data_IF_429642702197
#
_entry.id   IF_429642702197
#
_cell.length_a   1.000
_cell.length_b   1.000
_cell.length_c   1.000
_cell.angle_alpha   90.00
_cell.angle_beta   90.00
_cell.angle_gamma   90.00
#
_symmetry.space_group_name_H-M   'P 1'
#
loop_
_entity.id
_entity.type
_entity.pdbx_description
1 polymer ?
#
# COMPACT_ATOMS: atom_id res chain seq x y z
N UNK A 1 10.45 3.73 -19.84
CA UNK A 1 10.88 3.77 -18.41
C UNK A 1 11.12 5.06 -18.78
N UNK A 2 10.78 6.36 -17.87
CA UNK A 2 10.67 8.04 -17.73
C UNK A 2 12.49 7.97 -16.79
N UNK A 3 13.39 7.97 -17.21
CA UNK A 3 14.90 8.15 -16.24
C UNK A 3 15.31 10.33 -15.95
N UNK A 4 16.16 10.02 -15.19
CA UNK A 4 16.85 11.58 -15.17
C UNK A 4 17.99 11.45 -14.52
N UNK A 5 18.62 13.20 -14.69
CA UNK A 5 19.82 12.59 -13.78
C UNK A 5 20.17 13.71 -12.58
N UNK A 6 20.73 13.25 -11.35
CA UNK A 6 20.54 13.85 -10.45
C UNK A 6 21.68 15.47 -10.96
N UNK A 7 20.97 16.48 -10.70
CA UNK A 7 21.57 18.39 -10.65
C UNK A 7 22.18 18.75 -9.84
N UNK A 8 21.21 18.53 -8.44
CA UNK A 8 21.66 19.32 -7.25
C UNK A 8 21.00 18.35 -6.49
N UNK A 9 21.32 18.61 -5.07
CA UNK A 9 21.08 17.85 -3.65
C UNK A 9 21.28 18.93 -2.35
N UNK A 10 20.28 19.12 -1.96
CA UNK A 10 19.57 20.26 -0.29
C UNK A 10 19.62 19.17 0.39
N UNK A 11 20.28 18.94 1.22
CA UNK A 11 19.51 18.22 2.75
C UNK A 11 18.88 16.55 2.17
N UNK A 12 17.67 16.20 2.05
CA UNK A 12 17.30 15.39 1.36
C UNK A 12 16.16 15.78 0.21
N UNK A 13 16.45 16.80 -0.22
CA UNK A 13 15.68 17.28 -1.48
C UNK A 13 16.64 17.13 -2.73
N UNK A 14 16.09 16.07 -3.62
CA UNK A 14 17.17 16.50 -5.15
C UNK A 14 16.72 17.03 -5.89
N UNK A 15 17.50 17.23 -7.14
CA UNK A 15 17.04 18.42 -8.01
C UNK A 15 17.31 17.12 -9.26
N UNK A 16 16.50 17.09 -10.29
CA UNK A 16 16.51 16.07 -11.09
C UNK A 16 16.22 16.53 -12.43
N UNK A 17 17.08 16.30 -13.10
CA UNK A 17 16.53 16.78 -14.68
C UNK A 17 16.24 15.62 -15.19
N UNK A 18 15.08 15.45 -15.61
CA UNK A 18 13.98 14.17 -16.29
C UNK A 18 13.86 14.48 -18.10
N UNK A 19 14.41 13.37 -18.03
CA UNK A 19 13.85 12.89 -19.98
C UNK A 19 12.72 12.07 -19.26
N UNK A 20 11.57 12.91 -20.26
CA UNK A 20 10.26 11.73 -20.66
C UNK A 20 9.03 12.24 -19.53
N UNK A 21 8.08 12.20 -19.42
CA UNK A 21 6.85 12.03 -18.57
C UNK A 21 7.09 11.89 -17.25
N UNK A 22 6.37 12.65 -16.29
CA UNK A 22 6.46 12.37 -14.78
C UNK A 22 5.10 13.22 -13.83
N UNK A 23 5.00 12.30 -13.11
CA UNK A 23 3.57 12.80 -12.35
C UNK A 23 4.26 13.54 -11.20
N UNK A 24 3.07 13.90 -10.49
CA UNK A 24 3.46 14.54 -8.94
C UNK A 24 2.59 13.91 -8.02
N UNK A 25 3.97 13.52 -6.94
CA UNK A 25 3.69 12.15 -5.81
C UNK A 25 4.10 10.93 -6.51
N UNK A 26 4.33 10.95 -7.60
CA UNK A 26 5.53 9.38 -8.25
C UNK A 26 6.80 9.22 -7.69
N UNK A 27 6.34 8.05 -7.41
CA UNK A 27 8.18 7.52 -6.25
C UNK A 27 9.09 7.40 -7.90
N UNK A 28 10.35 7.65 -7.57
CA UNK A 28 11.36 7.95 -8.36
C UNK A 28 12.84 7.03 -7.22
N UNK A 29 13.43 6.54 -7.74
CA UNK A 29 14.86 5.87 -6.89
C UNK A 29 16.07 6.62 -7.42
N UNK A 30 16.71 7.25 -6.83
CA UNK A 30 18.23 7.27 -7.00
C UNK A 30 19.01 6.62 -7.06
N UNK A 31 19.81 6.20 -8.14
CA UNK A 31 20.65 4.72 -8.02
C UNK A 31 22.46 5.55 -7.91
N UNK A 32 22.46 5.06 -7.02
CA UNK A 32 24.22 4.77 -6.31
C UNK A 32 25.15 3.77 -5.94
N UNK A 33 25.40 3.61 -6.96
CA UNK A 33 25.89 2.00 -6.64
C UNK A 33 24.69 0.57 -6.98
N UNK A 34 25.24 0.05 -6.43
CA UNK A 34 24.30 -1.35 -5.96
C UNK A 34 22.40 -0.76 -5.05
N UNK A 35 22.42 0.49 -4.59
CA UNK A 35 21.40 0.82 -3.82
C UNK A 35 20.52 1.54 -5.13
N UNK A 36 19.45 1.71 -4.54
CA UNK A 36 18.16 2.49 -4.91
C UNK A 36 17.85 2.84 -3.82
N UNK A 37 17.51 4.39 -4.11
CA UNK A 37 17.20 5.20 -2.82
C UNK A 37 15.38 5.85 -3.65
N UNK A 38 14.36 5.22 -2.44
CA UNK A 38 13.31 5.62 -2.83
C UNK A 38 12.95 6.95 -2.40
N UNK A 39 12.83 7.71 -3.44
CA UNK A 39 12.14 9.37 -3.17
C UNK A 39 11.23 9.66 -3.96
N UNK A 40 10.18 10.85 -3.53
CA UNK A 40 8.70 10.56 -4.01
C UNK A 40 9.33 12.35 -4.39
N UNK A 41 8.37 12.56 -5.66
CA UNK A 41 8.35 13.89 -6.53
C UNK A 41 7.52 14.97 -5.90
N UNK A 42 8.14 15.57 -5.27
CA UNK A 42 7.35 16.83 -4.78
C UNK A 42 6.55 18.02 -5.69
N UNK A 43 7.60 18.35 -6.42
CA UNK A 43 7.37 19.43 -7.38
C UNK A 43 8.27 19.30 -8.85
N UNK A 44 7.75 19.68 -10.03
CA UNK A 44 7.92 19.99 -11.42
C UNK A 44 7.80 21.01 -11.66
N UNK A 45 9.05 21.60 -12.27
CA UNK A 45 9.28 22.93 -13.39
C UNK A 45 9.64 22.75 -14.62
N UNK A 46 9.26 22.72 -15.45
CA UNK A 46 9.32 22.03 -16.80
C UNK A 46 10.20 20.69 -16.74
N UNK A 47 11.49 20.67 -17.21
CA UNK A 47 12.18 19.48 -17.66
C UNK A 47 13.10 19.15 -15.88
N UNK A 48 12.79 19.92 -14.79
CA UNK A 48 13.57 20.19 -13.67
C UNK A 48 12.40 19.36 -12.65
N UNK A 49 12.78 18.32 -11.97
CA UNK A 49 11.87 18.20 -10.99
C UNK A 49 12.62 18.66 -9.42
N UNK A 50 11.90 18.46 -8.57
CA UNK A 50 12.41 18.24 -7.33
C UNK A 50 12.12 16.84 -6.73
N UNK A 51 12.66 15.72 -6.14
CA UNK A 51 12.24 14.75 -5.48
C UNK A 51 13.03 14.72 -3.95
N UNK A 52 12.23 14.40 -2.78
CA UNK A 52 12.60 14.18 -1.92
C UNK A 52 12.88 12.67 -1.63
N UNK A 53 13.87 12.40 -0.83
CA UNK A 53 14.63 11.12 -0.74
C UNK A 53 13.98 10.80 1.12
N UNK A 54 13.41 10.06 0.79
CA UNK A 54 13.04 9.03 2.61
C UNK A 54 13.99 8.61 3.06
N UNK A 55 15.29 8.33 2.61
CA UNK A 55 16.14 7.67 3.32
C UNK A 55 17.29 8.88 3.48
N UNK A 56 18.96 8.28 3.88
CA UNK A 56 19.96 8.93 4.12
C UNK A 56 20.30 9.55 2.71
N UNK A 57 20.62 10.68 1.83
CA UNK A 57 21.10 10.65 0.94
C UNK A 57 22.66 11.10 1.25
N UNK A 58 23.44 11.08 2.17
CA UNK A 58 24.83 10.93 2.14
C UNK A 58 25.73 10.57 0.91
N UNK A 59 26.20 10.78 0.33
CA UNK A 59 27.08 10.76 -0.61
C UNK A 59 26.53 10.79 -2.21
N UNK A 60 24.95 11.20 -1.99
CA UNK A 60 24.11 10.88 -3.50
C UNK A 60 25.56 12.62 -3.87
N UNK A 61 25.52 12.33 -5.23
CA UNK A 61 26.33 13.79 -6.06
C UNK A 61 25.17 13.58 -6.97
N UNK A 62 25.90 14.77 -8.09
CA UNK A 62 25.52 15.40 -9.25
C UNK A 62 25.54 14.10 -10.18
N UNK A 63 24.90 14.04 -11.17
CA UNK A 63 25.60 12.89 -12.23
C UNK A 63 24.72 11.24 -12.27
N UNK A 64 24.61 11.03 -10.82
CA UNK A 64 23.60 10.13 -10.46
C UNK A 64 21.98 9.61 -11.14
N UNK A 65 21.75 8.55 -11.90
CA UNK A 65 20.68 7.82 -12.74
C UNK A 65 19.31 8.25 -11.42
N UNK A 66 18.46 8.81 -12.08
CA UNK A 66 17.12 8.84 -11.64
C UNK A 66 16.50 7.85 -12.27
N UNK A 67 15.38 6.95 -11.81
CA UNK A 67 14.19 5.92 -12.23
C UNK A 67 12.97 6.63 -11.68
N UNK A 68 11.98 7.05 -12.57
CA UNK A 68 10.60 6.92 -12.70
C UNK A 68 9.73 5.92 -12.13
N UNK A 69 8.88 5.28 -11.43
CA UNK A 69 8.23 4.44 -11.22
C UNK A 69 6.69 4.12 -12.08
N UNK A 70 6.16 5.17 -12.61
CA UNK A 70 5.49 5.56 -12.70
C UNK A 70 3.90 5.29 -12.54
N UNK A 71 3.97 5.54 -10.85
CA UNK A 71 2.93 5.20 -9.48
C UNK A 71 3.71 5.88 -8.44
N UNK A 72 2.85 6.31 -7.54
CA UNK A 72 2.37 6.56 -6.09
C UNK A 72 3.23 5.84 -5.16
N UNK A 73 3.41 6.18 -4.16
CA UNK A 73 3.78 5.14 -3.10
C UNK A 73 3.00 4.35 -2.83
N UNK A 74 2.88 2.93 -2.86
CA UNK A 74 2.08 1.89 -2.48
C UNK A 74 2.26 1.39 -1.47
N UNK A 75 1.37 0.86 -0.57
CA UNK A 75 1.39 -0.06 0.52
C UNK A 75 0.52 -1.89 0.04
N UNK A 76 1.28 -2.70 0.37
CA UNK A 76 0.63 -3.91 0.34
C UNK A 76 0.06 -4.57 0.89
N UNK A 77 -2.03 -4.95 1.07
CA UNK A 77 -2.79 -4.87 1.69
C UNK A 77 -2.89 -6.68 1.58
N UNK A 78 -3.23 -7.19 2.49
CA UNK A 78 -3.71 -8.59 2.78
C UNK A 78 -3.15 -9.67 3.81
N UNK A 79 -3.59 -10.64 3.70
CA UNK A 79 -3.88 -11.51 5.18
C UNK A 79 -1.91 -11.69 5.45
N UNK A 80 -1.63 -11.48 6.65
CA UNK A 80 -0.41 -11.91 7.31
C UNK A 80 0.77 -10.12 7.39
N UNK A 81 -0.72 -9.39 7.51
CA UNK A 81 -0.02 -7.83 8.12
C UNK A 81 0.06 -7.90 9.71
N UNK A 82 -1.16 -8.64 10.43
CA UNK A 82 -1.39 -8.38 11.36
C UNK A 82 -0.15 -9.19 12.26
N UNK A 83 0.06 -8.62 13.81
CA UNK A 83 1.57 -8.83 14.61
C UNK A 83 2.79 -8.54 13.55
N UNK A 84 3.02 -8.05 13.02
CA UNK A 84 4.32 -7.62 11.96
C UNK A 84 4.63 -6.11 12.31
N UNK A 85 5.96 -5.96 12.38
CA UNK A 85 6.46 -4.72 12.66
C UNK A 85 7.08 -4.17 11.41
N UNK A 86 6.50 -3.41 11.03
CA UNK A 86 6.74 -1.70 9.88
C UNK A 86 7.66 -1.14 10.24
N UNK A 87 8.72 -0.54 9.62
CA UNK A 87 8.72 0.92 8.93
C UNK A 87 7.94 1.55 8.35
N UNK A 88 8.24 2.89 7.81
CA UNK A 88 7.36 3.99 7.39
C UNK A 88 6.95 3.35 5.73
N UNK A 89 8.07 2.60 5.45
CA UNK A 89 7.95 2.47 3.97
C UNK A 89 7.35 1.18 3.71
N UNK A 90 6.92 -0.24 5.07
CA UNK A 90 6.50 -0.86 4.97
C UNK A 90 7.19 -1.78 4.92
N UNK A 91 8.40 -2.00 4.88
CA UNK A 91 9.79 -2.92 4.84
C UNK A 91 8.91 -4.07 6.48
N UNK A 92 8.91 -5.39 5.82
CA UNK A 92 9.02 -6.10 7.44
C UNK A 92 10.27 -5.57 8.37
N UNK A 93 10.50 -5.48 9.16
CA UNK A 93 11.49 -5.11 10.10
C UNK A 93 12.30 -6.58 11.26
N UNK A 94 11.46 -7.87 10.61
CA UNK A 94 12.18 -8.92 11.23
C UNK A 94 12.93 -9.55 10.25
N UNK A 95 12.37 -9.34 8.64
CA UNK A 95 13.56 -9.64 7.41
C UNK A 95 14.61 -8.89 7.54
N UNK A 96 15.20 -7.83 8.06
CA UNK A 96 16.53 -7.10 8.16
C UNK A 96 17.50 -7.69 8.49
N UNK A 97 18.75 -7.83 8.36
CA UNK A 97 19.70 -8.50 9.62
C UNK A 97 20.40 -7.35 9.97
N UNK A 98 20.82 -7.59 11.03
CA UNK A 98 21.70 -6.46 11.79
C UNK A 98 21.53 -5.50 12.52
N UNK A 99 21.67 -4.85 13.50
CA UNK A 99 21.47 -3.67 14.36
C UNK A 99 21.44 -2.39 14.06
N UNK A 100 21.70 -2.12 12.19
CA UNK A 100 21.30 -0.31 11.81
C UNK A 100 20.48 -1.06 10.82
N UNK A 101 19.63 -0.28 10.25
CA UNK A 101 19.05 -0.41 9.12
C UNK A 101 19.87 0.24 8.05
N UNK A 102 19.86 -0.95 6.53
CA UNK A 102 20.83 -0.30 5.80
C UNK A 102 19.73 0.62 4.34
N UNK A 103 20.32 1.86 3.98
CA UNK A 103 19.76 2.33 2.99
C UNK A 103 19.67 1.74 1.50
N UNK A 104 18.38 2.07 0.87
CA UNK A 104 18.36 0.65 0.10
C UNK A 104 17.68 -0.65 0.17
N UNK A 105 17.94 -1.03 1.34
CA UNK A 105 17.35 -2.48 1.66
C UNK A 105 15.68 -2.33 1.57
N UNK A 106 15.22 -3.14 0.99
CA UNK A 106 14.00 -3.48 0.93
C UNK A 106 13.39 -4.72 0.73
N UNK A 107 12.07 -4.79 2.17
CA UNK A 107 11.71 -6.32 2.65
C UNK A 107 10.61 -6.59 1.82
N UNK A 108 9.78 -8.03 1.41
CA UNK A 108 8.89 -7.76 0.97
C UNK A 108 7.82 -7.89 2.71
N UNK A 109 6.93 -6.81 2.22
CA UNK A 109 6.08 -6.58 3.46
C UNK A 109 5.37 -7.70 3.93
N UNK A 110 4.79 -8.98 3.09
CA UNK A 110 4.10 -9.99 3.55
C UNK A 110 4.88 -11.38 3.16
N UNK A 111 4.89 -12.44 3.83
CA UNK A 111 5.17 -14.14 3.67
C UNK A 111 4.27 -14.86 2.27
N UNK A 112 5.39 -14.35 1.36
CA UNK A 112 4.88 -15.05 0.15
C UNK A 112 4.71 -16.29 -0.08
N UNK A 113 5.33 -17.51 0.77
CA UNK A 113 5.02 -19.01 0.94
C UNK A 113 4.00 -19.57 2.14
N UNK A 114 3.79 -17.99 2.73
CA UNK A 114 2.73 -18.58 3.78
C UNK A 114 1.36 -19.26 2.96
N UNK A 115 0.97 -20.14 3.75
CA UNK A 115 -0.11 -21.04 3.59
C UNK A 115 -1.43 -20.42 4.12
N UNK A 116 -2.45 -20.36 3.69
CA UNK A 116 -3.62 -19.82 4.47
C UNK A 116 -4.88 -21.25 3.83
N UNK A 117 -5.88 -21.31 4.70
CA UNK A 117 -6.76 -21.61 4.52
C UNK A 117 -7.74 -21.02 3.90
N UNK A 118 -8.37 -20.90 2.10
CA UNK A 118 -9.09 -20.06 1.89
C UNK A 118 -10.62 -20.76 2.42
N UNK A 119 -11.70 -19.90 2.32
CA UNK A 119 -13.14 -20.17 2.38
C UNK A 119 -13.97 -19.61 1.47
N UNK A 120 -14.25 -19.34 0.05
CA UNK A 120 -15.13 -18.57 -0.72
C UNK A 120 -16.44 -17.91 0.33
N UNK A 121 -16.66 -16.75 -0.16
CA UNK A 121 -18.21 -16.35 0.00
C UNK A 121 -18.88 -15.35 -1.18
N UNK A 122 -18.40 -15.03 -1.64
CA UNK A 122 -19.09 -14.98 -3.23
C UNK A 122 -19.61 -16.10 -4.00
N UNK A 123 -19.77 -16.13 -4.73
CA UNK A 123 -20.24 -17.15 -5.92
C UNK A 123 -20.17 -16.98 -7.37
N UNK A 124 -19.75 -17.40 -8.49
CA UNK A 124 -19.69 -17.40 -9.55
C UNK A 124 -21.17 -16.60 -10.34
N UNK A 125 -20.87 -16.08 -11.01
CA UNK A 125 -21.97 -15.27 -11.58
C UNK A 125 -22.45 -13.71 -10.92
N UNK A 126 -21.73 -13.45 -9.52
CA UNK A 126 -22.42 -12.64 -8.80
C UNK A 126 -21.52 -10.76 -9.63
N UNK A 127 -22.57 -10.13 -9.11
CA UNK A 127 -22.22 -8.86 -9.65
C UNK A 127 -21.09 -8.40 -8.57
N UNK A 128 -19.93 -8.00 -8.64
CA UNK A 128 -19.02 -7.29 -7.88
C UNK A 128 -18.64 -5.94 -8.23
N UNK A 129 -17.97 -5.45 -6.95
CA UNK A 129 -18.58 -3.85 -6.78
C UNK A 129 -16.55 -3.60 -6.21
N UNK A 130 -16.31 -2.82 -6.22
CA UNK A 130 -14.63 -2.23 -5.09
C UNK A 130 -14.78 -2.83 -4.11
N UNK A 131 -14.28 -3.64 -3.16
CA UNK A 131 -14.40 -4.06 -2.16
C UNK A 131 -15.25 -4.91 -1.71
N UNK A 132 -15.67 -5.05 -2.25
CA UNK A 132 -16.83 -6.80 -2.39
C UNK A 132 -16.10 -7.83 -1.89
N UNK A 133 -16.63 -8.78 -0.89
CA UNK A 133 -15.95 -10.13 -0.05
C UNK A 133 -16.10 -10.72 -0.97
N UNK A 134 -14.72 -11.60 -1.43
CA UNK A 134 -14.96 -12.77 -2.11
C UNK A 134 -14.67 -13.80 -1.29
N UNK A 135 -13.71 -14.27 -0.08
CA UNK A 135 -13.52 -15.09 0.82
C UNK A 135 -13.23 -14.42 2.33
N UNK A 136 -12.51 -15.35 2.54
CA UNK A 136 -12.47 -15.37 3.98
C UNK A 136 -11.26 -16.19 4.32
N UNK A 137 -9.82 -15.76 5.04
CA UNK A 137 -9.03 -16.63 5.42
C UNK A 137 -9.00 -16.47 7.04
N UNK A 138 -8.29 -17.25 8.14
CA UNK A 138 -8.16 -17.20 8.97
C UNK A 138 -6.60 -16.34 9.85
N UNK A 139 -6.98 -14.92 10.53
CA UNK A 139 -5.29 -14.57 10.53
C UNK A 139 -5.65 -14.39 12.05
N UNK A 140 -4.68 -15.18 13.25
CA UNK A 140 -5.03 -15.27 14.41
C UNK A 140 -6.41 -15.55 14.82
N UNK A 141 -6.94 -14.66 15.24
CA UNK A 141 -8.44 -14.82 16.17
C UNK A 141 -8.87 -14.10 14.89
N UNK A 142 -9.25 -13.39 14.00
CA UNK A 142 -9.66 -12.54 13.41
C UNK A 142 -9.76 -13.11 11.73
N UNK A 143 -11.05 -13.18 11.22
CA UNK A 143 -11.76 -13.87 9.90
C UNK A 143 -11.40 -12.91 9.00
N UNK A 144 -10.42 -12.58 8.15
CA UNK A 144 -9.68 -11.67 7.27
C UNK A 144 -10.10 -11.69 6.03
N UNK A 145 -11.07 -10.82 5.70
CA UNK A 145 -11.97 -10.38 4.39
C UNK A 145 -10.94 -10.47 3.40
N UNK A 146 -11.28 -11.08 2.23
CA UNK A 146 -10.67 -11.22 0.92
C UNK A 146 -11.13 -10.31 0.27
N UNK A 147 -11.01 -9.19 -0.66
CA UNK A 147 -11.78 -8.36 -0.92
C UNK A 147 -11.47 -8.37 -2.33
N UNK A 148 -12.73 -7.67 -3.52
CA UNK A 148 -12.31 -7.29 -4.56
C UNK A 148 -11.18 -5.96 -5.16
N UNK A 149 -10.42 -5.85 -5.69
CA UNK A 149 -9.35 -4.98 -6.07
C UNK A 149 -10.47 -3.11 -5.70
N UNK A 150 -9.42 -2.77 -4.95
CA UNK A 150 -10.38 -1.31 -4.33
C UNK A 150 -10.30 -0.30 -5.95
N UNK A 151 -9.21 -0.64 -7.01
CA UNK A 151 -9.21 -0.17 -7.83
C UNK A 151 -10.26 -0.49 -9.22
N UNK A 152 -10.90 -1.07 -9.36
CA UNK A 152 -12.31 -1.59 -9.73
C UNK A 152 -12.71 -0.35 -10.45
N UNK A 153 -13.42 -0.23 -11.86
CA UNK A 153 -14.50 0.50 -12.16
C UNK A 153 -15.38 0.46 -13.08
N UNK A 154 -16.88 0.87 -12.82
CA UNK A 154 -17.44 -0.13 -13.81
C UNK A 154 -18.07 -0.85 -13.50
N UNK A 155 -18.83 -1.57 -14.35
CA UNK A 155 -19.45 -3.15 -13.54
C UNK A 155 -18.81 -4.35 -13.79
N UNK A 156 -18.31 -4.82 -12.55
CA UNK A 156 -17.52 -6.15 -12.80
C UNK A 156 -18.10 -7.69 -12.42
N UNK A 157 -18.10 -8.63 -12.99
CA UNK A 157 -18.71 -10.27 -12.52
C UNK A 157 -17.69 -11.06 -12.21
N UNK A 158 -18.20 -11.64 -10.76
CA UNK A 158 -17.19 -12.79 -10.55
C UNK A 158 -17.46 -14.23 -11.88
N UNK A 159 -16.45 -14.81 -12.82
CA UNK A 159 -16.61 -15.60 -13.23
C UNK A 159 -15.99 -16.82 -13.02
N UNK A 160 -15.23 -17.18 -11.65
CA UNK A 160 -15.03 -18.24 -11.11
C UNK A 160 -14.16 -17.53 -9.98
N UNK A 161 -14.02 -18.61 -8.92
CA UNK A 161 -13.51 -18.95 -7.60
C UNK A 161 -12.92 -20.09 -7.15
N UNK A 162 -11.87 -20.04 -6.39
CA UNK A 162 -11.46 -21.62 -5.99
C UNK A 162 -12.39 -21.92 -4.78
N UNK A 163 -12.65 -22.79 -4.63
CA UNK A 163 -13.27 -23.91 -3.22
C UNK A 163 -12.58 -23.47 -2.19
N UNK A 164 -12.99 -23.72 -1.23
CA UNK A 164 -12.09 -24.13 0.32
C UNK A 164 -10.35 -24.86 0.52
N UNK A 165 -9.75 -24.43 0.43
CA UNK A 165 -8.41 -24.71 0.16
C UNK A 165 -7.42 -23.80 0.84
N UNK A 166 -6.20 -24.76 0.84
CA UNK A 166 -4.61 -24.16 1.02
C UNK A 166 -4.29 -23.38 -0.10
N UNK A 167 -3.95 -21.94 -0.08
CA UNK A 167 -3.38 -21.48 -0.42
C UNK A 167 -2.64 -20.46 -0.20
N UNK A 168 -1.53 -19.79 -1.10
CA UNK A 168 -0.27 -18.62 -0.66
C UNK A 168 -1.11 -17.28 -0.87
N UNK A 169 -0.77 -16.03 -0.02
CA UNK A 169 -1.16 -14.97 -0.83
C UNK A 169 -1.58 -14.68 -2.42
N UNK A 170 -0.24 -15.44 -2.97
CA UNK A 170 0.05 -14.98 -4.20
C UNK A 170 -0.53 -15.69 -5.52
N UNK A 171 -1.63 -16.73 -4.81
CA UNK A 171 -1.99 -17.39 -5.65
C UNK A 171 -3.54 -16.92 -6.23
N UNK A 172 -4.06 -17.16 -7.23
CA UNK A 172 -5.47 -16.62 -8.30
C UNK A 172 -6.37 -17.19 -7.38
N UNK A 173 -7.35 -16.29 -6.28
CA UNK A 173 -8.15 -16.71 -5.87
C UNK A 173 -9.50 -16.92 -6.32
N UNK A 174 -9.51 -15.96 -7.31
CA UNK A 174 -10.66 -15.48 -8.15
C UNK A 174 -10.80 -15.07 -9.45
N UNK A 175 -10.85 -14.91 -10.62
CA UNK A 175 -11.19 -14.42 -12.02
C UNK A 175 -12.43 -13.24 -12.22
N UNK A 176 -12.51 -12.12 -12.49
CA UNK A 176 -13.65 -11.03 -12.59
C UNK A 176 -13.15 -10.26 -14.02
N UNK A 177 -14.29 -10.50 -14.66
CA UNK A 177 -14.60 -10.03 -15.91
C UNK A 177 -15.46 -8.37 -15.86
N UNK A 178 -15.25 -7.68 -16.34
CA UNK A 178 -15.52 -6.21 -16.72
C UNK A 178 -16.77 -6.29 -17.82
N UNK A 179 -17.86 -5.59 -18.11
CA UNK A 179 -18.61 -5.07 -19.22
C UNK A 179 -17.71 -4.75 -20.40
N UNK A 180 -16.76 -4.25 -20.24
CA UNK A 180 -15.81 -3.99 -21.54
C UNK A 180 -14.81 -4.88 -22.12
N UNK A 181 -15.22 -6.13 -20.92
CA UNK A 181 -13.94 -7.01 -21.72
C UNK A 181 -12.91 -7.62 -21.73
N UNK A 182 -12.55 -6.72 -20.12
CA UNK A 182 -10.94 -7.21 -19.37
C UNK A 182 -11.18 -8.14 -18.36
N UNK A 183 -10.55 -8.43 -18.42
CA UNK A 183 -10.52 -10.12 -17.36
C UNK A 183 -9.57 -9.81 -16.42
N UNK A 184 -9.49 -10.08 -15.01
CA UNK A 184 -8.51 -9.65 -14.01
C UNK A 184 -8.36 -10.92 -12.79
N UNK A 185 -7.37 -11.19 -13.03
CA UNK A 185 -6.53 -12.51 -11.68
C UNK A 185 -6.89 -11.56 -9.94
N UNK A 186 -7.46 -12.16 -9.37
CA UNK A 186 -7.32 -11.53 -8.20
C UNK A 186 -6.66 -12.63 -7.14
N UNK A 187 -5.80 -12.00 -6.48
CA UNK A 187 -5.06 -13.10 -5.46
C UNK A 187 -5.56 -12.30 -4.05
N UNK A 188 -4.88 -13.11 -3.23
CA UNK A 188 -5.13 -12.03 -1.51
C UNK A 188 -4.51 -11.56 -1.24
N UNK A 189 -3.84 -10.35 -2.31
CA UNK A 189 -3.13 -9.44 -2.15
C UNK A 189 -3.46 -8.32 -2.95
N UNK A 190 -3.31 -7.03 -2.34
CA UNK A 190 -3.47 -5.56 -3.25
C UNK A 190 -2.74 -4.26 -2.94
N UNK A 191 -2.21 -4.11 -3.90
CA UNK A 191 -1.54 -2.34 -3.61
C UNK A 191 -3.30 -1.20 -3.74
N UNK A 192 -2.35 -0.88 -3.04
CA UNK A 192 -3.14 0.69 -2.26
C UNK A 192 -1.87 1.95 -2.47
N UNK A 193 -2.23 3.15 -2.97
CA UNK A 193 -1.57 4.68 -3.02
C UNK A 193 -1.75 4.81 -1.25
N UNK A 194 -0.88 5.09 -0.91
CA UNK A 194 -1.12 5.60 0.99
C UNK A 194 -1.61 7.06 0.93
N UNK A 195 -1.98 7.82 -0.73
CA UNK A 195 -2.04 9.29 -0.44
C UNK A 195 -3.89 9.82 -0.82
N UNK A 196 -4.34 8.15 -1.24
CA UNK A 196 -5.50 8.20 -1.31
C UNK A 196 -5.83 7.76 -0.29
N UNK A 197 -7.29 8.28 -0.08
CA UNK A 197 -8.19 7.90 0.92
C UNK A 197 -9.08 6.54 0.18
N UNK A 198 -9.35 5.78 0.93
CA UNK A 198 -10.15 4.42 0.24
C UNK A 198 -11.93 5.20 0.37
N UNK A 199 -12.02 4.82 -0.62
CA UNK A 199 -13.33 5.33 -1.03
C UNK A 199 -14.51 4.13 -1.43
N UNK A 200 -14.20 3.08 -1.39
CA UNK A 200 -15.23 1.55 -1.49
C UNK A 200 -15.96 1.49 -0.20
N UNK A 201 -16.66 2.75 0.36
CA UNK A 201 -17.13 1.96 1.34
C UNK A 201 -19.29 2.66 0.77
N UNK A 202 -20.13 2.33 1.04
CA UNK A 202 -21.59 2.38 0.55
C UNK A 202 -21.95 3.69 1.42
N UNK A 203 -21.33 4.09 2.55
CA UNK A 203 -22.11 5.44 3.45
C UNK A 203 -20.86 5.69 4.26
N UNK A 204 -21.11 7.13 4.69
CA UNK A 204 -20.06 7.08 5.83
C UNK A 204 -20.99 7.89 6.84
N UNK A 205 -21.26 7.00 7.72
CA UNK A 205 -22.46 7.57 9.04
C UNK A 205 -21.92 8.29 9.84
N UNK A 206 -22.43 9.00 10.84
CA UNK A 206 -21.71 9.79 11.83
C UNK A 206 -21.56 8.91 12.85
N UNK A 207 -20.74 8.70 13.63
CA UNK A 207 -19.96 8.51 14.93
C UNK A 207 -21.66 8.25 15.82
N UNK A 208 -21.55 7.45 16.56
CA UNK A 208 -22.59 7.54 17.46
C UNK A 208 -22.41 7.14 18.92
N UNK A 209 -21.49 5.60 18.49
CA UNK A 209 -21.14 4.75 19.74
C UNK A 209 -19.92 5.45 20.51
N UNK A 210 -20.16 5.27 21.52
CA UNK A 210 -18.82 5.33 22.76
C UNK A 210 -17.49 4.46 22.35
N UNK A 211 -16.63 4.85 22.58
CA UNK A 211 -15.43 4.07 22.33
C UNK A 211 -14.96 3.99 23.90
N UNK A 212 -15.05 2.97 24.46
CA UNK A 212 -14.88 2.87 26.15
C UNK A 212 -13.33 2.76 25.88
N UNK A 213 -12.93 3.49 26.83
CA UNK A 213 -11.54 3.34 26.72
C UNK A 213 -11.00 2.77 28.00
N UNK A 214 -11.84 2.60 29.75
CA UNK A 214 -11.54 1.97 30.44
C UNK A 214 -10.81 2.83 31.78
N UNK A 215 -10.67 4.67 30.88
CA UNK A 215 -10.21 5.27 31.69
C UNK A 215 -11.34 6.33 32.15
N UNK A 216 -11.95 6.39 33.70
CA UNK A 216 -13.03 7.47 34.22
C UNK A 216 -12.86 8.75 33.19
N UNK A 217 -11.47 9.12 33.74
CA UNK A 217 -11.74 10.69 33.37
C UNK A 217 -11.97 10.91 31.36
N UNK A 218 -11.34 10.07 30.55
CA UNK A 218 -11.48 10.26 29.12
C UNK A 218 -12.99 9.88 29.04
N UNK A 219 -13.69 8.52 29.71
CA UNK A 219 -15.31 7.86 29.79
C UNK A 219 -16.23 9.05 29.76
N UNK A 220 -16.14 9.96 30.38
CA UNK A 220 -16.85 11.07 31.58
C UNK A 220 -16.64 12.29 31.41
N UNK A 221 -15.31 13.06 31.38
CA UNK A 221 -15.46 14.21 30.69
C UNK A 221 -14.75 14.27 29.47
N UNK A 222 -14.54 13.74 28.63
CA UNK A 222 -13.65 13.37 27.16
C UNK A 222 -13.92 12.63 26.83
N UNK A 223 -15.22 11.78 26.47
CA UNK A 223 -15.66 10.72 25.48
C UNK A 223 -15.53 10.85 24.15
N UNK A 224 -15.09 10.16 23.64
CA UNK A 224 -14.34 9.95 22.03
C UNK A 224 -15.46 8.60 21.64
N UNK A 225 -15.75 8.57 20.26
CA UNK A 225 -17.00 8.20 20.18
C UNK A 225 -15.75 7.01 19.10
N UNK A 226 -16.61 5.63 18.41
CA UNK A 226 -16.09 4.78 17.64
C UNK A 226 -15.79 5.32 16.44
N UNK A 227 -14.79 5.57 15.70
CA UNK A 227 -14.22 6.77 14.44
C UNK A 227 -14.17 8.02 14.76
N UNK A 228 -14.32 8.31 15.89
CA UNK A 228 -14.17 9.72 16.38
C UNK A 228 -12.62 10.43 16.28
N UNK A 229 -12.45 11.25 16.17
CA UNK A 229 -10.99 11.81 16.49
C UNK A 229 -10.54 12.70 17.29
N UNK A 230 -9.44 12.13 18.49
CA UNK A 230 -9.02 12.87 19.54
C UNK A 230 -7.63 13.43 19.43
N UNK A 231 -7.67 13.90 20.03
CA UNK A 231 -5.94 14.85 20.08
C UNK A 231 -5.66 14.96 21.99
N UNK A 232 -4.43 14.26 22.07
CA UNK A 232 -3.61 14.57 23.82
C UNK A 232 -2.30 15.03 23.39
N UNK A 233 -2.51 16.52 23.51
CA UNK A 233 -1.22 17.63 23.47
C UNK A 233 -0.05 16.72 24.65
N UNK A 234 1.13 16.75 24.30
CA UNK A 234 2.41 16.22 24.67
C UNK A 234 3.10 17.64 25.51
#
# INVERSE_FOLDING_TARGET
MTTGKVTGVTANLITVEVDGPISQNEIAYVKMGDERLMSEVIRINGNTAFVQCFESTRGVRTGLAVEFAGAMLEVELGPGLLSKNYDGLQNDLDKKEGLFLKRGEYTSPLDDEKIYEFTPLASPGESIQPGHWLGEVKENWVNHKIMAPFTLKGDWKLDSIVEKGNHTIRDTIAVISSSDGETKDVTMTQRWPVKVPLKAYREKPRPFRLMETGYRIIDTFNPLAEGGTGFIPG
#
